data_IF_378108186495
#
_entry.id   IF_378108186495
#
_cell.length_a   1.000
_cell.length_b   1.000
_cell.length_c   1.000
_cell.angle_alpha   90.00
_cell.angle_beta   90.00
_cell.angle_gamma   90.00
#
_symmetry.space_group_name_H-M   'P 1'
#
loop_
_entity.id
_entity.type
_entity.pdbx_description
1 polymer ?
#
# COMPACT_ATOMS: atom_id res chain seq x y z
N UNK A 1 -2.79 -32.22 -17.82
CA UNK A 1 -3.72 -31.01 -18.28
C UNK A 1 -2.83 -29.64 -18.22
N UNK A 2 -3.17 -28.67 -19.13
CA UNK A 2 -2.20 -27.68 -19.17
C UNK A 2 -2.66 -26.61 -17.79
N UNK A 3 -1.38 -25.73 -17.27
CA UNK A 3 -1.60 -24.90 -15.93
C UNK A 3 -2.41 -24.14 -16.19
N UNK A 4 -3.50 -23.47 -15.47
CA UNK A 4 -4.32 -22.45 -15.54
C UNK A 4 -3.36 -20.92 -15.63
N UNK A 5 -3.50 -20.34 -16.72
CA UNK A 5 -2.80 -18.40 -17.22
C UNK A 5 -3.55 -17.60 -16.72
N UNK A 6 -2.98 -16.76 -15.69
CA UNK A 6 -3.30 -15.96 -14.78
C UNK A 6 -2.43 -14.37 -15.77
N UNK A 7 -3.32 -13.52 -16.02
CA UNK A 7 -2.58 -12.23 -16.28
C UNK A 7 -3.31 -11.23 -15.56
N UNK A 8 -1.61 -10.39 -15.18
CA UNK A 8 -1.50 -9.29 -14.41
C UNK A 8 -1.40 -8.26 -14.73
N UNK A 9 -2.47 -7.00 -14.78
CA UNK A 9 -1.82 -5.71 -15.44
C UNK A 9 -1.36 -4.58 -14.20
N UNK A 10 -0.24 -3.99 -14.04
CA UNK A 10 -0.03 -2.74 -13.06
C UNK A 10 1.05 -1.85 -14.51
N UNK A 11 0.77 -0.10 -13.92
CA UNK A 11 1.25 0.97 -14.57
C UNK A 11 3.08 0.50 -14.36
N UNK A 12 3.37 0.38 -13.55
CA UNK A 12 4.94 0.53 -13.09
C UNK A 12 4.81 -0.01 -11.56
N UNK A 13 6.51 -0.44 -11.46
CA UNK A 13 6.82 -1.09 -9.71
C UNK A 13 7.68 0.06 -8.84
N UNK A 14 7.15 1.59 -9.11
CA UNK A 14 7.40 2.85 -8.13
C UNK A 14 7.11 2.25 -6.73
N UNK A 15 7.29 2.78 -5.73
CA UNK A 15 7.64 3.41 -4.53
C UNK A 15 6.26 3.07 -3.73
N UNK A 16 4.99 2.45 -3.87
CA UNK A 16 3.56 2.87 -3.34
C UNK A 16 3.26 1.83 -2.50
N UNK A 17 1.97 1.20 -2.17
CA UNK A 17 1.29 0.76 -1.04
C UNK A 17 0.90 -0.53 -2.13
N UNK A 18 0.26 0.06 -3.50
CA UNK A 18 -0.20 -1.25 -4.48
C UNK A 18 0.97 -1.69 -4.83
N UNK A 19 1.78 -1.43 -5.14
CA UNK A 19 3.33 -2.02 -5.74
C UNK A 19 3.68 -3.22 -4.88
N UNK A 20 4.02 -3.00 -3.83
CA UNK A 20 3.78 -3.40 -2.64
C UNK A 20 3.05 -4.69 -2.29
N UNK A 21 1.79 -4.55 -2.68
CA UNK A 21 0.97 -5.46 -2.63
C UNK A 21 1.07 -6.17 -4.08
N UNK A 22 1.46 -6.00 -5.12
CA UNK A 22 1.13 -6.63 -6.18
C UNK A 22 2.87 -7.74 -6.34
N UNK A 23 3.45 -7.08 -5.46
CA UNK A 23 5.18 -8.09 -4.90
C UNK A 23 4.65 -9.25 -4.25
N UNK A 24 3.89 -9.00 -3.19
CA UNK A 24 3.12 -10.13 -1.85
C UNK A 24 2.39 -10.64 -2.58
N UNK A 25 1.18 -10.50 -3.47
CA UNK A 25 0.46 -11.50 -4.18
C UNK A 25 1.68 -12.32 -5.35
N UNK A 26 2.20 -11.73 -6.30
CA UNK A 26 3.58 -12.37 -7.23
C UNK A 26 4.57 -13.55 -6.28
N UNK A 27 4.76 -13.32 -5.45
CA UNK A 27 5.52 -14.07 -4.19
C UNK A 27 4.35 -15.04 -4.30
N UNK A 28 3.38 -15.04 -3.21
CA UNK A 28 2.46 -15.98 -3.02
C UNK A 28 2.17 -16.55 -3.87
N UNK A 29 2.17 -16.78 -5.33
CA UNK A 29 1.98 -17.44 -6.05
C UNK A 29 2.27 -18.75 -6.69
N UNK A 30 1.46 -20.26 -6.28
CA UNK A 30 2.45 -20.91 -6.73
C UNK A 30 2.52 -20.87 -8.44
N UNK A 31 3.77 -21.08 -9.04
CA UNK A 31 4.37 -21.67 -10.31
C UNK A 31 4.13 -23.02 -10.69
N UNK A 32 3.84 -24.01 -9.89
CA UNK A 32 3.59 -24.71 -10.36
C UNK A 32 2.11 -25.33 -10.10
N UNK A 33 1.61 -24.37 -9.89
CA UNK A 33 -0.25 -24.70 -9.97
C UNK A 33 -0.47 -23.84 -11.14
N UNK A 34 0.04 -22.36 -11.45
CA UNK A 34 -0.33 -21.57 -12.54
C UNK A 34 0.68 -21.22 -13.30
N UNK A 35 0.42 -20.56 -14.43
CA UNK A 35 1.46 -19.36 -16.02
C UNK A 35 1.11 -18.20 -14.87
N UNK A 36 1.57 -17.67 -14.59
CA UNK A 36 1.69 -16.12 -14.26
C UNK A 36 2.48 -15.08 -15.38
N UNK A 37 1.76 -14.62 -16.44
CA UNK A 37 1.81 -13.13 -17.24
C UNK A 37 1.86 -11.69 -16.81
N UNK A 38 3.26 -11.38 -16.31
CA UNK A 38 2.94 -9.81 -15.22
C UNK A 38 3.19 -8.78 -17.07
N UNK A 39 1.84 -7.50 -16.57
CA UNK A 39 1.89 -6.70 -17.65
C UNK A 39 2.30 -5.40 -17.36
N UNK A 40 3.26 -4.69 -17.14
CA UNK A 40 3.60 -3.30 -17.00
C UNK A 40 3.24 -2.43 -17.86
N UNK A 41 2.54 -1.43 -17.90
CA UNK A 41 3.15 -0.11 -18.66
C UNK A 41 4.37 0.18 -19.18
N UNK A 42 4.84 -0.03 -18.15
CA UNK A 42 6.38 0.73 -18.31
C UNK A 42 6.95 -0.17 -17.16
N UNK A 43 8.41 -0.52 -17.41
CA UNK A 43 9.67 -1.33 -16.74
C UNK A 43 9.90 -0.47 -16.26
N UNK A 44 9.66 0.71 -15.05
CA UNK A 44 10.01 1.57 -14.26
C UNK A 44 9.81 1.63 -12.74
N UNK A 45 10.92 2.08 -11.87
CA UNK A 45 10.53 2.08 -10.29
C UNK A 45 11.20 0.81 -9.71
N UNK A 46 11.83 1.65 -8.34
CA UNK A 46 12.16 0.66 -7.64
C UNK A 46 12.32 -0.09 -7.10
N UNK A 47 11.35 -1.29 -6.96
CA UNK A 47 10.49 -2.34 -7.26
C UNK A 47 10.72 -3.46 -8.38
N UNK A 48 11.15 -2.97 -9.51
CA UNK A 48 11.63 -3.92 -10.24
C UNK A 48 12.25 -5.09 -10.64
N UNK A 49 13.65 -4.84 -9.59
CA UNK A 49 14.34 -6.03 -9.04
C UNK A 49 13.98 -6.97 -7.91
N UNK A 50 13.06 -6.88 -7.61
CA UNK A 50 11.79 -7.33 -6.58
C UNK A 50 11.05 -8.44 -6.97
N UNK A 51 10.77 -8.61 -8.52
CA UNK A 51 9.90 -9.03 -9.31
C UNK A 51 10.67 -10.24 -9.22
N UNK A 52 9.84 -11.87 -8.55
CA UNK A 52 10.07 -12.88 -8.26
C UNK A 52 10.63 -13.51 -10.35
N UNK A 53 11.77 -13.88 -10.18
CA UNK A 53 12.14 -14.37 -11.10
C UNK A 53 11.30 -15.49 -12.10
N UNK A 54 10.82 -16.37 -10.98
CA UNK A 54 9.40 -17.37 -11.15
C UNK A 54 8.19 -16.50 -12.40
N UNK A 55 8.34 -15.17 -12.32
CA UNK A 55 6.89 -14.45 -12.76
C UNK A 55 7.18 -14.39 -14.28
N UNK A 56 6.88 -14.28 -15.54
CA UNK A 56 7.15 -13.95 -16.61
C UNK A 56 6.59 -12.30 -17.09
N UNK A 57 7.57 -11.61 -16.64
CA UNK A 57 7.49 -10.05 -17.36
C UNK A 57 7.17 -10.42 -18.56
N UNK A 58 6.10 -9.61 -19.00
CA UNK A 58 6.06 -9.57 -20.32
C UNK A 58 6.81 -7.99 -20.74
N UNK A 59 7.42 -7.99 -22.11
CA UNK A 59 7.77 -6.68 -22.69
C UNK A 59 7.13 -5.72 -22.59
N UNK A 60 7.61 -4.45 -22.83
CA UNK A 60 6.66 -3.04 -22.54
C UNK A 60 6.17 -3.34 -24.35
N UNK A 61 4.72 -2.53 -23.80
CA UNK A 61 4.38 -2.46 -25.47
C UNK A 61 4.09 -1.07 -25.85
N UNK A 62 4.37 -0.18 -26.86
CA UNK A 62 4.11 0.54 -27.12
C UNK A 62 3.21 1.01 -27.49
N UNK A 63 2.50 2.55 -27.09
CA UNK A 63 1.43 2.99 -26.88
C UNK A 63 1.07 2.70 -24.94
N UNK A 64 0.95 1.51 -24.83
CA UNK A 64 1.12 1.52 -22.91
C UNK A 64 1.85 2.37 -22.00
N UNK A 65 3.14 2.21 -22.92
CA UNK A 65 4.35 2.87 -22.02
C UNK A 65 3.67 4.29 -22.38
N UNK A 66 3.40 5.04 -23.04
CA UNK A 66 3.37 6.20 -23.11
C UNK A 66 1.71 6.72 -22.36
N UNK A 67 1.01 5.78 -21.97
CA UNK A 67 0.01 6.30 -20.92
C UNK A 67 0.04 7.72 -20.03
N UNK A 68 1.25 7.71 -19.27
CA UNK A 68 1.31 8.77 -18.36
C UNK A 68 2.49 9.56 -18.20
N UNK A 69 3.72 9.45 -19.41
CA UNK A 69 4.82 9.44 -20.15
C UNK A 69 4.46 11.50 -20.36
N UNK A 70 5.32 12.42 -20.31
CA UNK A 70 5.59 13.64 -21.12
C UNK A 70 5.45 13.51 -22.53
N UNK A 71 4.08 14.73 -23.04
CA UNK A 71 3.50 14.59 -24.17
C UNK A 71 4.94 15.08 -24.98
N UNK A 72 6.10 15.61 -24.99
CA UNK A 72 6.68 15.95 -25.81
C UNK A 72 7.94 14.41 -26.28
N UNK A 73 7.88 13.70 -25.44
CA UNK A 73 8.36 12.54 -25.34
C UNK A 73 7.76 11.81 -26.41
N UNK A 74 6.27 11.76 -25.74
CA UNK A 74 5.62 10.64 -26.77
C UNK A 74 5.49 10.79 -28.12
N UNK A 75 5.68 12.57 -28.70
CA UNK A 75 5.35 13.43 -29.71
C UNK A 75 6.73 12.98 -30.62
N UNK A 76 8.30 13.17 -29.80
CA UNK A 76 9.33 12.54 -30.38
C UNK A 76 9.39 10.71 -30.63
N UNK A 77 8.65 10.10 -30.19
CA UNK A 77 8.35 8.43 -30.28
C UNK A 77 7.63 8.59 -32.01
N UNK A 78 6.42 9.50 -31.90
CA UNK A 78 5.74 9.31 -33.13
C UNK A 78 4.21 8.50 -32.95
N UNK A 79 3.95 8.85 -31.47
CA UNK A 79 2.97 8.23 -30.85
C UNK A 79 1.74 8.93 -30.90
N UNK A 80 1.11 9.84 -32.17
CA UNK A 80 0.75 10.98 -32.31
C UNK A 80 -0.91 10.69 -31.46
N UNK A 81 -1.35 9.13 -31.92
CA UNK A 81 -2.48 8.46 -31.48
C UNK A 81 -2.82 8.71 -30.25
N UNK A 82 -1.64 8.57 -29.30
CA UNK A 82 -2.22 8.19 -27.86
C UNK A 82 -1.69 9.96 -27.14
N UNK A 83 -1.02 10.57 -28.17
CA UNK A 83 -0.88 12.04 -28.20
C UNK A 83 -2.26 12.95 -27.57
N UNK A 84 -3.05 12.62 -29.32
CA UNK A 84 -4.35 12.82 -29.60
C UNK A 84 -5.39 12.38 -29.05
N UNK A 85 -5.14 11.50 -28.48
CA UNK A 85 -6.05 10.74 -27.22
C UNK A 85 -6.05 11.48 -25.49
N UNK A 86 -5.04 11.84 -25.51
CA UNK A 86 -4.39 12.74 -23.91
C UNK A 86 -4.92 14.23 -24.08
N UNK A 87 -4.83 14.65 -25.13
CA UNK A 87 -5.23 15.72 -25.62
C UNK A 87 -6.49 15.97 -25.31
N UNK A 88 -7.37 15.11 -26.03
CA UNK A 88 -9.30 15.29 -25.80
C UNK A 88 -9.20 15.03 -24.29
N UNK A 89 -8.71 14.18 -23.63
CA UNK A 89 -8.88 13.57 -22.40
C UNK A 89 -9.17 15.01 -21.71
N UNK A 90 -7.67 15.69 -22.08
CA UNK A 90 -8.15 16.72 -21.32
C UNK A 90 -8.92 18.06 -21.05
N UNK A 91 -9.19 17.85 -22.61
CA UNK A 91 -10.38 18.79 -23.05
C UNK A 91 -12.30 18.35 -22.59
N UNK A 92 -12.10 16.69 -21.94
CA UNK A 92 -12.84 16.60 -21.60
C UNK A 92 -13.08 16.65 -20.48
N UNK A 93 -12.16 16.30 -19.76
CA UNK A 93 -12.34 16.12 -18.34
C UNK A 93 -12.24 17.81 -17.80
N UNK A 94 -11.40 18.66 -18.37
CA UNK A 94 -11.57 20.10 -18.20
C UNK A 94 -13.30 20.81 -18.27
N UNK A 95 -13.58 20.23 -19.02
CA UNK A 95 -14.74 20.72 -18.93
C UNK A 95 -16.21 19.80 -18.05
N UNK A 96 -15.64 18.38 -17.83
CA UNK A 96 -16.64 17.81 -16.35
C UNK A 96 -15.84 18.50 -15.15
N UNK A 97 -14.78 19.29 -15.36
CA UNK A 97 -14.60 19.93 -13.60
C UNK A 97 -15.05 21.20 -13.47
N UNK A 98 -15.48 21.82 -14.45
CA UNK A 98 -16.07 23.16 -14.87
C UNK A 98 -17.47 23.06 -14.09
N UNK A 99 -18.25 21.64 -14.15
CA UNK A 99 -19.25 21.44 -13.67
C UNK A 99 -20.07 21.29 -12.17
N UNK A 100 -18.00 20.67 -11.56
CA UNK A 100 -17.80 20.60 -9.88
C UNK A 100 -17.61 21.77 -9.28
N UNK A 101 -18.33 21.77 -7.83
CA UNK A 101 -18.01 22.45 -6.78
C UNK A 101 -16.46 22.52 -6.59
N UNK A 102 -15.87 23.61 -5.82
CA UNK A 102 -14.83 23.52 -5.78
C UNK A 102 -14.08 22.72 -4.65
N UNK A 103 -15.04 22.50 -3.49
CA UNK A 103 -14.34 20.93 -2.36
C UNK A 103 -14.56 19.68 -3.44
N UNK A 104 -14.94 18.95 -4.28
CA UNK A 104 -15.29 18.29 -5.29
C UNK A 104 -14.05 18.50 -6.23
N UNK A 105 -13.63 19.28 -7.04
CA UNK A 105 -12.55 19.87 -7.75
C UNK A 105 -11.14 19.65 -7.26
N UNK A 106 -10.93 19.84 -5.72
CA UNK A 106 -9.98 19.48 -4.62
C UNK A 106 -9.51 18.40 -4.54
N UNK A 107 -10.28 16.86 -4.98
CA UNK A 107 -9.99 15.73 -4.47
C UNK A 107 -10.67 14.83 -6.08
N UNK A 108 -10.44 15.88 -6.88
CA UNK A 108 -11.18 15.07 -8.09
C UNK A 108 -10.15 14.20 -8.92
N UNK A 109 -10.35 12.70 -8.99
CA UNK A 109 -9.16 11.34 -9.66
C UNK A 109 -9.45 11.13 -10.70
N UNK A 110 -10.78 11.63 -11.26
CA UNK A 110 -11.81 11.34 -12.80
C UNK A 110 -10.53 11.39 -14.20
N UNK A 111 -9.80 12.14 -13.68
CA UNK A 111 -9.03 12.44 -14.83
C UNK A 111 -8.44 11.32 -15.61
N UNK A 112 -8.12 10.10 -14.52
CA UNK A 112 -7.89 8.72 -15.19
C UNK A 112 -8.90 8.00 -16.16
N UNK A 113 -10.08 7.94 -15.72
CA UNK A 113 -10.99 7.78 -16.43
C UNK A 113 -11.03 8.45 -18.17
N UNK A 114 -10.89 9.56 -18.11
CA UNK A 114 -10.55 10.42 -19.72
C UNK A 114 -9.73 10.22 -19.88
N UNK A 115 -8.71 10.24 -19.46
CA UNK A 115 -7.07 9.29 -20.04
C UNK A 115 -7.08 8.12 -20.73
N UNK A 116 -7.67 6.86 -19.84
CA UNK A 116 -8.02 5.71 -20.35
C UNK A 116 -8.62 5.40 -21.43
N UNK A 117 -9.86 6.11 -21.25
CA UNK A 117 -11.19 6.29 -22.23
C UNK A 117 -10.48 7.09 -23.65
N UNK A 118 -9.84 7.55 -23.46
CA UNK A 118 -9.43 8.73 -24.91
C UNK A 118 -7.90 8.10 -25.75
N UNK A 119 -7.58 7.48 -24.80
CA UNK A 119 -6.37 6.82 -25.17
C UNK A 119 -6.67 5.17 -25.81
N UNK A 120 -7.37 4.72 -25.09
CA UNK A 120 -7.75 3.16 -25.54
C UNK A 120 -7.76 2.56 -26.47
N UNK A 121 -8.73 3.68 -27.60
CA UNK A 121 -9.07 3.32 -29.30
C UNK A 121 -7.49 3.21 -30.08
N UNK A 122 -6.55 3.84 -29.24
CA UNK A 122 -4.89 3.55 -29.74
C UNK A 122 -3.90 2.80 -29.75
N UNK A 123 -4.41 2.12 -28.27
CA UNK A 123 -3.66 0.69 -27.90
C UNK A 123 -3.88 -0.25 -28.56
N UNK A 124 -2.61 -1.23 -29.27
CA UNK A 124 -2.98 -2.24 -29.66
C UNK A 124 -3.47 -3.22 -28.66
N UNK A 125 -3.73 -4.39 -29.77
CA UNK A 125 -4.80 -5.32 -28.49
C UNK A 125 -3.57 -6.28 -27.93
N UNK A 126 -4.46 -6.85 -27.04
CA UNK A 126 -3.47 -7.91 -25.97
C UNK A 126 -4.08 -9.36 -26.44
N UNK A 127 -5.20 -9.51 -27.21
CA UNK A 127 -5.75 -10.23 -27.34
C UNK A 127 -4.63 -11.58 -28.15
N UNK A 128 -3.60 -11.47 -29.06
CA UNK A 128 -2.20 -12.17 -28.96
C UNK A 128 -1.90 -13.05 -28.31
N UNK A 129 -1.70 -12.52 -27.03
CA UNK A 129 -1.14 -13.33 -26.08
C UNK A 129 -1.95 -14.64 -25.47
N UNK A 130 -3.16 -14.67 -26.43
CA UNK A 130 -3.91 -15.88 -26.44
C UNK A 130 -4.90 -15.56 -25.36
N UNK A 131 -5.19 -16.92 -24.62
CA UNK A 131 -6.61 -16.68 -23.62
C UNK A 131 -6.18 -17.18 -22.23
N UNK A 132 -6.77 -16.18 -20.95
CA UNK A 132 -6.25 -16.56 -19.86
C UNK A 132 -7.44 -17.07 -18.89
N UNK A 133 -7.17 -17.66 -17.98
CA UNK A 133 -8.37 -17.96 -16.83
C UNK A 133 -8.59 -17.55 -16.30
N UNK A 134 -7.86 -16.49 -15.86
CA UNK A 134 -7.98 -15.48 -14.79
C UNK A 134 -7.30 -13.70 -15.61
N UNK A 135 -7.91 -12.98 -15.41
CA UNK A 135 -7.12 -11.83 -16.16
C UNK A 135 -7.36 -10.67 -14.78
N UNK A 136 -6.37 -9.72 -14.03
CA UNK A 136 -6.42 -9.02 -13.29
C UNK A 136 -6.12 -7.75 -13.45
N UNK A 137 -6.75 -6.95 -13.10
CA UNK A 137 -6.50 -5.23 -13.68
C UNK A 137 -6.41 -4.76 -11.90
N UNK A 138 -5.16 -4.46 -11.75
CA UNK A 138 -4.53 -4.64 -10.24
C UNK A 138 -4.74 -3.06 -9.86
N UNK A 139 -4.29 -1.93 -10.86
CA UNK A 139 -4.67 -0.91 -10.39
C UNK A 139 -5.30 -0.08 -11.93
N UNK A 140 -5.74 0.79 -11.69
CA UNK A 140 -6.63 1.82 -12.63
C UNK A 140 -5.29 1.81 -14.18
N UNK A 141 -5.44 1.66 -15.13
CA UNK A 141 -6.97 2.23 -15.89
C UNK A 141 -7.58 0.88 -15.97
N UNK A 142 -8.61 0.25 -15.10
CA UNK A 142 -8.88 -0.79 -15.41
C UNK A 142 -9.48 -1.39 -17.25
N UNK A 143 -9.99 -0.56 -17.64
CA UNK A 143 -10.36 -0.77 -19.10
C UNK A 143 -9.93 -1.01 -20.21
N UNK A 144 -7.92 -1.28 -19.55
CA UNK A 144 -7.01 -1.82 -20.78
C UNK A 144 -7.48 -3.94 -20.16
N UNK A 145 -7.31 -3.95 -19.09
CA UNK A 145 -8.11 -5.59 -19.15
C UNK A 145 -9.38 -5.85 -19.54
N UNK A 146 -10.11 -5.04 -19.45
CA UNK A 146 -11.65 -5.12 -19.59
C UNK A 146 -11.92 -5.25 -21.25
N UNK A 147 -11.04 -4.23 -21.74
CA UNK A 147 -11.27 -4.64 -23.03
C UNK A 147 -10.41 -4.89 -24.12
N UNK A 148 -8.83 -5.30 -23.78
CA UNK A 148 -7.47 -5.79 -24.68
C UNK A 148 -7.05 -6.70 -24.31
N UNK A 149 -7.68 -7.76 -23.48
CA UNK A 149 -7.49 -8.96 -22.87
C UNK A 149 -8.24 -9.89 -22.97
N UNK A 150 -8.06 -11.32 -23.55
CA UNK A 150 -8.82 -12.18 -23.60
C UNK A 150 -8.92 -13.61 -22.32
N UNK A 151 -9.97 -13.00 -21.62
CA UNK A 151 -9.88 -13.95 -20.15
C UNK A 151 -11.28 -14.72 -19.85
N UNK A 152 -11.37 -15.79 -19.41
CA UNK A 152 -12.69 -16.52 -19.13
C UNK A 152 -13.49 -15.37 -17.86
N UNK A 153 -12.32 -14.88 -16.80
CA UNK A 153 -12.81 -14.51 -15.63
C UNK A 153 -11.84 -13.11 -15.69
N UNK A 154 -12.43 -12.19 -15.27
CA UNK A 154 -11.56 -10.69 -15.19
C UNK A 154 -12.06 -9.82 -13.89
N UNK A 155 -11.64 -9.65 -13.18
CA UNK A 155 -11.06 -8.99 -11.77
C UNK A 155 -10.39 -7.75 -12.23
N UNK A 156 -11.18 -6.51 -11.44
CA UNK A 156 -10.20 -5.14 -11.05
C UNK A 156 -10.51 -5.29 -9.59
N UNK A 157 -9.14 -4.36 -8.94
CA UNK A 157 -8.79 -4.37 -7.88
C UNK A 157 -8.92 -3.34 -6.91
N UNK A 158 -9.13 -2.65 -5.79
CA UNK A 158 -9.44 -1.59 -4.86
C UNK A 158 -9.14 -1.84 -4.12
N UNK A 159 -7.26 -0.37 -4.47
CA UNK A 159 -6.92 -0.09 -3.40
C UNK A 159 -7.05 1.39 -3.29
N UNK A 160 -7.84 1.96 -3.29
CA UNK A 160 -8.06 3.69 -2.76
C UNK A 160 -9.42 3.73 -1.96
N UNK A 161 -9.28 4.69 -0.71
CA UNK A 161 -10.65 4.84 -0.25
C UNK A 161 -11.43 5.80 -1.24
N UNK A 162 -12.71 5.33 -1.51
CA UNK A 162 -13.86 6.36 -2.40
C UNK A 162 -13.95 7.18 -1.54
N UNK A 163 -14.47 6.99 -0.18
CA UNK A 163 -14.58 8.37 0.53
C UNK A 163 -13.94 9.39 0.81
N UNK A 164 -12.67 9.78 0.09
CA UNK A 164 -11.99 10.68 -0.04
C UNK A 164 -11.76 11.39 -1.62
N UNK A 165 -12.25 10.37 -2.31
CA UNK A 165 -11.89 10.97 -3.78
C UNK A 165 -12.97 11.16 -4.22
N UNK A 166 -13.26 12.22 -5.48
CA UNK A 166 -14.40 12.71 -6.14
C UNK A 166 -13.91 11.86 -7.26
N UNK A 167 -14.87 10.98 -8.76
CA UNK A 167 -14.76 10.76 -9.88
C UNK A 167 -16.03 10.50 -10.30
N UNK A 168 -15.77 10.61 -11.57
CA UNK A 168 -17.15 10.56 -12.37
C UNK A 168 -17.86 9.26 -12.35
N UNK A 169 -18.89 8.83 -11.31
CA UNK A 169 -19.55 7.66 -11.02
C UNK A 169 -20.85 6.71 -12.20
N UNK A 170 -21.14 7.95 -12.41
CA UNK A 170 -22.03 7.46 -13.78
C UNK A 170 -21.13 7.29 -15.31
N UNK A 171 -19.99 7.66 -15.30
CA UNK A 171 -19.00 7.09 -16.47
C UNK A 171 -18.07 6.05 -16.03
N UNK A 172 -17.53 6.05 -14.72
CA UNK A 172 -16.80 4.87 -14.27
C UNK A 172 -17.57 3.71 -14.28
N UNK A 173 -19.12 3.52 -13.99
CA UNK A 173 -19.70 2.30 -13.50
C UNK A 173 -19.85 1.31 -14.85
N UNK A 174 -19.93 1.23 -15.80
CA UNK A 174 -19.76 0.63 -16.98
C UNK A 174 -18.22 -0.04 -17.27
N UNK A 175 -17.50 -0.04 -16.51
CA UNK A 175 -16.28 0.07 -16.60
C UNK A 175 -15.81 -1.23 -14.99
N UNK A 176 -16.62 -0.51 -14.07
CA UNK A 176 -16.47 -1.90 -12.73
C UNK A 176 -17.65 -3.31 -12.94
N UNK A 177 -18.78 -2.35 -13.82
CA UNK A 177 -19.18 -3.53 -14.05
C UNK A 177 -19.50 -4.58 -15.07
N UNK A 178 -18.02 -3.92 -15.89
CA UNK A 178 -18.14 -5.09 -16.62
C UNK A 178 -17.23 -6.66 -16.33
N UNK A 179 -16.56 -6.14 -14.96
CA UNK A 179 -15.40 -7.60 -14.54
C UNK A 179 -16.79 -8.29 -13.82
N UNK A 180 -16.08 -9.60 -13.61
CA UNK A 180 -16.65 -10.54 -13.40
C UNK A 180 -16.79 -10.89 -11.30
N UNK A 181 -15.90 -10.03 -11.21
CA UNK A 181 -15.55 -9.85 -9.61
C UNK A 181 -15.06 -8.56 -9.01
N UNK A 182 -14.68 -7.97 -8.12
CA UNK A 182 -14.30 -6.36 -8.12
C UNK A 182 -13.62 -6.67 -6.17
N UNK A 183 -12.07 -7.29 -5.94
CA UNK A 183 -11.23 -7.60 -4.77
C UNK A 183 -10.86 -6.38 -4.01
N UNK A 184 -11.64 -6.51 -2.90
CA UNK A 184 -11.82 -5.10 -2.16
C UNK A 184 -10.60 -5.57 -0.90
N UNK A 185 -9.58 -4.87 -0.57
CA UNK A 185 -8.41 -5.39 0.44
C UNK A 185 -9.00 -5.42 1.94
N UNK A 186 -9.96 -4.67 2.17
CA UNK A 186 -10.89 -4.29 3.54
C UNK A 186 -12.28 -4.16 3.61
N UNK A 187 -12.80 -4.25 4.96
CA UNK A 187 -14.35 -4.27 4.80
C UNK A 187 -14.56 -2.53 4.61
N UNK A 188 -13.40 -1.56 5.25
CA UNK A 188 -13.66 -0.03 4.74
C UNK A 188 -13.54 0.44 3.59
N UNK A 189 -12.55 -0.39 2.81
CA UNK A 189 -12.27 -0.36 1.58
C UNK A 189 -14.02 -0.61 0.86
N UNK A 190 -14.28 -1.40 1.24
CA UNK A 190 -15.56 -2.07 0.61
C UNK A 190 -16.59 -0.98 0.98
N UNK A 191 -16.49 -0.39 1.93
CA UNK A 191 -18.11 0.72 2.47
C UNK A 191 -17.88 1.61 2.06
N UNK A 192 -16.31 2.13 1.50
CA UNK A 192 -16.43 3.34 1.18
C UNK A 192 -16.68 3.09 -0.64
N UNK A 193 -16.53 1.89 -1.05
CA UNK A 193 -16.49 2.02 -2.92
C UNK A 193 -17.91 1.90 -2.82
N UNK A 194 -18.72 1.19 -2.03
CA UNK A 194 -20.15 1.28 -2.28
C UNK A 194 -21.05 2.25 -1.86
N UNK A 195 -20.33 3.06 -1.53
CA UNK A 195 -21.20 4.75 -1.43
C UNK A 195 -20.88 5.30 -2.93
N UNK A 196 -19.94 5.19 -3.81
CA UNK A 196 -20.08 5.38 -5.34
C UNK A 196 -20.83 4.40 -5.73
N UNK A 197 -20.90 2.80 -5.71
CA UNK A 197 -20.99 2.02 -6.47
C UNK A 197 -22.45 0.80 -6.07
N UNK A 198 -23.04 1.33 -5.69
CA UNK A 198 -24.16 0.33 -4.64
C UNK A 198 -24.84 -0.88 -5.24
N UNK A 199 -25.05 -0.60 -6.48
CA UNK A 199 -25.32 -1.81 -7.39
C UNK A 199 -24.15 -2.67 -7.84
N UNK A 200 -22.72 -2.95 -7.29
CA UNK A 200 -22.05 -3.61 -7.77
C UNK A 200 -21.57 -4.67 -6.61
N UNK A 201 -22.63 -4.36 -5.10
CA UNK A 201 -22.10 -5.03 -4.20
C UNK A 201 -22.14 -6.66 -4.38
N UNK A 202 -23.23 -7.10 -5.18
CA UNK A 202 -22.72 -8.59 -5.35
C UNK A 202 -21.62 -9.39 -5.72
N UNK A 203 -20.78 -7.59 -6.55
CA UNK A 203 -19.09 -8.76 -7.33
C UNK A 203 -18.38 -8.81 -6.05
N UNK A 204 -18.23 -8.21 -5.43
CA UNK A 204 -16.96 -7.45 -3.96
C UNK A 204 -17.08 -9.13 -3.77
N UNK A 205 -15.82 -9.41 -3.82
CA UNK A 205 -15.17 -10.10 -2.91
C UNK A 205 -13.78 -9.41 -2.29
N UNK A 206 -13.35 -10.27 -1.08
CA UNK A 206 -12.91 -9.41 0.12
C UNK A 206 -11.55 -10.53 -0.59
N UNK A 207 -10.08 -9.60 -0.49
CA UNK A 207 -9.08 -10.06 -0.88
C UNK A 207 -7.58 -9.61 -0.64
N UNK A 208 -7.26 -9.59 1.05
CA UNK A 208 -6.52 -8.42 1.70
C UNK A 208 -5.25 -8.29 0.96
N UNK A 209 -4.44 -7.55 1.16
CA UNK A 209 -2.91 -7.22 0.44
C UNK A 209 -2.19 -8.54 1.25
N UNK A 210 -1.40 -8.77 0.42
CA UNK A 210 -0.80 -9.97 0.66
C UNK A 210 0.63 -9.24 1.07
N UNK A 211 0.65 -10.26 2.21
CA UNK A 211 2.17 -10.09 2.66
C UNK A 211 2.99 -11.39 2.75
N UNK A 212 3.91 -11.33 1.92
CA UNK A 212 5.02 -12.52 1.78
C UNK A 212 5.81 -12.21 2.78
N UNK A 213 5.83 -12.87 4.04
CA UNK A 213 6.96 -12.88 4.67
C UNK A 213 8.28 -13.36 5.09
N UNK A 214 8.28 -14.30 3.78
CA UNK A 214 9.36 -14.46 2.95
C UNK A 214 10.43 -13.75 2.71
N UNK A 215 9.36 -12.54 1.72
CA UNK A 215 10.13 -11.30 1.02
C UNK A 215 10.54 -10.23 2.57
N UNK A 216 9.77 -10.12 3.26
CA UNK A 216 10.07 -9.24 4.40
C UNK A 216 11.22 -9.83 5.01
N UNK A 217 11.44 -10.72 5.52
CA UNK A 217 12.31 -11.23 5.75
C UNK A 217 13.62 -11.68 5.08
N UNK A 218 13.75 -11.63 4.13
CA UNK A 218 15.05 -11.53 2.91
C UNK A 218 15.31 -10.00 2.87
N UNK A 219 14.39 -8.93 2.70
CA UNK A 219 14.94 -7.69 2.54
C UNK A 219 15.06 -6.82 3.80
N UNK A 220 15.11 -7.68 5.08
CA UNK A 220 15.26 -7.58 6.27
C UNK A 220 16.97 -7.42 6.34
N UNK A 221 17.45 -8.17 5.94
CA UNK A 221 18.92 -8.88 5.93
C UNK A 221 19.85 -8.20 4.72
N UNK A 222 18.71 -7.03 3.65
CA UNK A 222 19.70 -6.45 2.24
C UNK A 222 20.47 -5.06 2.26
N UNK A 223 19.97 -4.97 3.80
CA UNK A 223 20.15 -3.47 4.17
C UNK A 223 21.16 -3.34 5.38
N UNK A 224 22.48 -3.33 5.41
CA UNK A 224 22.95 -2.54 6.80
C UNK A 224 22.82 -1.48 7.15
N UNK A 225 22.20 -0.75 8.12
CA UNK A 225 21.55 0.56 8.64
C UNK A 225 23.14 1.35 9.57
N UNK A 226 24.09 0.03 9.33
CA UNK A 226 25.16 1.00 10.25
C UNK A 226 24.57 1.10 11.85
N UNK A 227 25.57 1.52 12.41
CA UNK A 227 25.06 1.73 13.98
C UNK A 227 24.25 3.23 14.16
N UNK A 228 22.77 3.29 13.20
CA UNK A 228 22.14 4.22 13.35
C UNK A 228 20.85 4.09 14.68
N UNK A 229 20.79 2.57 15.22
CA UNK A 229 19.87 2.10 16.22
C UNK A 229 21.14 1.70 17.04
N UNK A 230 21.74 2.30 18.30
CA UNK A 230 22.48 2.11 19.11
C UNK A 230 22.17 1.07 20.08
N UNK A 231 22.81 -0.14 20.65
CA UNK A 231 22.35 -1.34 21.65
C UNK A 231 21.97 -0.38 22.73
N UNK A 232 22.55 0.58 23.50
CA UNK A 232 22.66 1.68 24.66
C UNK A 232 21.67 2.60 24.53
N UNK A 233 20.93 2.62 23.69
CA UNK A 233 19.53 3.81 23.27
C UNK A 233 18.07 2.45 22.90
N UNK A 234 17.32 2.76 23.91
CA UNK A 234 15.59 2.30 23.49
C UNK A 234 14.83 2.69 22.07
N UNK A 235 15.06 2.04 20.78
CA UNK A 235 15.35 2.30 20.06
C UNK A 235 13.33 2.22 19.89
N UNK A 236 12.65 3.09 19.30
CA UNK A 236 11.48 2.79 19.13
C UNK A 236 11.33 3.30 17.31
N UNK A 237 10.44 2.31 17.04
CA UNK A 237 10.32 2.54 14.93
C UNK A 237 8.64 2.77 14.87
N UNK A 238 8.56 4.10 14.34
CA UNK A 238 6.95 3.68 13.19
C UNK A 238 7.04 4.59 11.73
N UNK A 239 6.52 3.86 10.91
CA UNK A 239 6.41 3.52 9.86
C UNK A 239 4.87 4.31 9.48
N UNK A 240 4.72 5.16 8.64
CA UNK A 240 3.81 5.92 7.52
C UNK A 240 3.84 7.27 7.02
N UNK A 241 2.34 7.75 6.36
CA UNK A 241 2.41 8.85 5.84
C UNK A 241 2.41 10.29 7.15
N UNK A 242 3.34 11.03 6.36
CA UNK A 242 3.05 12.24 7.87
C UNK A 242 1.35 13.25 7.36
N UNK A 243 0.18 12.38 7.99
CA UNK A 243 -0.68 12.56 8.06
C UNK A 243 -1.39 12.57 9.43
N UNK A 244 -2.39 13.14 9.65
CA UNK A 244 -3.50 13.37 10.40
C UNK A 244 -3.65 12.15 11.11
N UNK A 245 -4.06 11.06 10.19
CA UNK A 245 -4.43 9.27 10.82
C UNK A 245 -3.43 9.03 11.80
N UNK A 246 -1.69 9.36 11.15
CA UNK A 246 -0.62 8.55 11.70
C UNK A 246 -0.50 9.16 13.11
N UNK A 247 -0.89 10.66 13.44
CA UNK A 247 -0.73 11.03 15.09
C UNK A 247 0.81 11.41 15.11
N UNK A 248 1.72 11.34 14.13
CA UNK A 248 2.67 11.94 14.42
C UNK A 248 3.13 13.34 14.73
N UNK A 249 2.29 14.44 14.74
CA UNK A 249 2.27 15.09 15.76
C UNK A 249 2.05 15.20 16.90
N UNK A 250 1.55 14.43 17.31
CA UNK A 250 1.68 14.20 18.79
C UNK A 250 2.55 13.61 19.46
N UNK A 251 3.35 12.94 18.70
CA UNK A 251 4.30 11.94 18.91
C UNK A 251 5.60 12.66 19.69
N UNK A 252 5.76 13.90 19.63
CA UNK A 252 7.01 15.06 20.46
C UNK A 252 6.69 14.84 21.64
N UNK A 253 5.37 15.09 22.27
CA UNK A 253 4.66 15.07 23.33
C UNK A 253 5.34 14.09 24.00
N UNK A 254 4.27 12.92 23.36
CA UNK A 254 4.18 11.22 23.99
C UNK A 254 5.74 11.34 24.42
N UNK A 255 6.74 11.84 23.28
CA UNK A 255 8.52 11.04 23.58
C UNK A 255 8.41 11.84 24.79
N UNK A 256 8.16 13.21 25.08
CA UNK A 256 8.71 13.89 26.33
C UNK A 256 8.30 13.66 27.74
N UNK A 257 7.01 12.64 28.25
CA UNK A 257 6.47 12.60 28.62
C UNK A 257 7.10 11.23 29.05
N UNK A 258 7.48 10.33 28.06
CA UNK A 258 8.60 9.35 28.09
C UNK A 258 10.17 9.64 29.24
N UNK A 259 10.77 10.57 28.38
CA UNK A 259 11.50 11.17 28.60
C UNK A 259 12.07 11.49 29.99
N UNK A 260 11.03 12.08 30.43
CA UNK A 260 10.51 12.95 31.81
C UNK A 260 10.29 11.62 32.90
N UNK A 261 10.14 10.61 32.48
CA UNK A 261 10.18 9.53 33.26
C UNK A 261 11.27 8.67 33.84
N UNK A 262 12.63 9.07 32.96
CA UNK A 262 13.79 8.89 33.20
C UNK A 262 14.83 7.74 32.06
N UNK A 263 13.76 8.24 30.58
CA UNK A 263 14.28 7.31 29.74
C UNK A 263 15.01 8.09 28.34
N UNK A 264 15.86 8.73 29.16
CA UNK A 264 16.94 10.29 28.62
C UNK A 264 17.59 9.26 27.41
N UNK A 265 17.69 7.97 27.53
CA UNK A 265 17.92 7.56 26.30
C UNK A 265 17.37 6.63 25.31
N UNK A 266 16.11 6.97 25.16
CA UNK A 266 14.85 6.69 24.66
C UNK A 266 15.34 7.53 22.72
N UNK A 267 15.11 6.61 21.84
CA UNK A 267 15.23 7.24 20.45
C UNK A 267 13.80 6.97 19.46
N UNK A 268 13.33 8.02 18.98
CA UNK A 268 11.86 7.21 18.54
C UNK A 268 12.53 7.46 16.75
N UNK A 269 12.40 6.68 16.18
CA UNK A 269 12.53 6.86 14.62
C UNK A 269 11.41 6.73 13.61
N UNK A 270 11.28 7.74 12.90
CA UNK A 270 9.88 7.79 11.88
C UNK A 270 10.32 7.78 10.32
N UNK A 271 10.04 6.85 10.08
CA UNK A 271 10.05 6.90 8.52
C UNK A 271 8.98 7.04 7.85
N UNK A 272 8.94 7.86 6.99
CA UNK A 272 7.52 8.31 5.85
C UNK A 272 7.86 9.63 4.96
N UNK A 273 7.06 10.33 4.83
CA UNK A 273 6.87 11.65 4.08
C UNK A 273 5.75 11.87 4.01
N UNK A 274 5.23 13.25 3.91
CA UNK A 274 3.84 14.14 3.39
C UNK A 274 3.62 15.58 4.35
N UNK A 275 2.64 16.33 3.77
CA UNK A 275 2.39 17.54 4.06
C UNK A 275 2.37 17.87 5.33
N UNK A 276 2.58 16.89 5.93
CA UNK A 276 2.67 17.41 7.70
C UNK A 276 3.97 17.44 8.39
N UNK A 277 5.62 17.06 7.47
CA UNK A 277 6.31 16.92 7.86
C UNK A 277 6.69 18.52 8.55
N UNK A 278 7.07 19.46 7.80
CA UNK A 278 7.08 20.89 8.58
C UNK A 278 6.98 20.77 10.32
N UNK A 279 5.02 20.66 10.40
CA UNK A 279 4.17 20.60 11.28
C UNK A 279 5.20 19.92 12.28
N UNK A 280 5.49 18.33 12.08
CA UNK A 280 6.05 17.96 12.72
C UNK A 280 7.42 17.48 13.36
N UNK A 281 8.18 18.42 12.66
CA UNK A 281 9.59 18.93 12.82
C UNK A 281 9.42 20.17 13.59
N UNK A 282 8.39 21.55 13.60
CA UNK A 282 8.33 22.76 14.63
C UNK A 282 7.77 21.80 16.12
N UNK A 283 6.84 20.80 16.24
CA UNK A 283 6.99 19.98 17.21
C UNK A 283 7.78 19.80 17.88
N UNK A 284 8.53 18.67 17.08
CA UNK A 284 9.93 18.43 17.97
C UNK A 284 11.35 19.64 18.61
N UNK A 285 11.05 20.46 18.17
CA UNK A 285 11.71 21.46 18.57
C UNK A 285 11.10 22.36 19.80
N UNK A 286 9.62 22.53 19.59
CA UNK A 286 8.85 23.12 20.46
C UNK A 286 9.00 22.25 21.51
N UNK A 287 9.29 20.97 21.85
CA UNK A 287 9.08 19.90 23.12
C UNK A 287 10.54 19.72 23.14
N UNK A 288 11.43 20.06 22.52
CA UNK A 288 13.07 20.02 22.79
C UNK A 288 13.56 18.47 22.84
N UNK A 289 12.71 17.59 21.42
CA UNK A 289 12.68 16.55 21.61
C UNK A 289 13.99 16.25 20.23
N UNK A 290 14.70 17.04 19.94
CA UNK A 290 15.56 16.95 18.33
C UNK A 290 16.05 15.76 18.30
N UNK A 291 17.13 15.46 19.75
CA UNK A 291 18.04 14.34 19.80
C UNK A 291 17.14 12.64 19.88
N UNK A 292 15.80 13.42 20.79
CA UNK A 292 15.08 11.96 20.74
C UNK A 292 14.18 11.33 19.78
N UNK A 293 13.14 12.07 18.82
CA UNK A 293 12.41 12.17 17.60
C UNK A 293 13.03 12.32 16.40
N UNK A 294 13.48 11.41 15.64
CA UNK A 294 14.29 11.06 14.20
C UNK A 294 13.62 11.37 13.35
N UNK A 295 13.37 12.04 12.47
CA UNK A 295 12.99 12.13 10.88
C UNK A 295 13.50 11.14 9.99
N UNK A 296 13.44 10.07 9.62
CA UNK A 296 14.51 9.74 8.62
C UNK A 296 13.88 9.88 7.11
N UNK A 297 12.63 10.23 6.44
CA UNK A 297 12.50 10.39 5.78
C UNK A 297 12.25 9.26 4.74
N UNK A 298 11.69 9.38 3.77
CA UNK A 298 11.34 8.06 2.66
C UNK A 298 12.28 7.30 2.68
N UNK A 299 11.98 5.72 2.85
CA UNK A 299 13.16 4.72 2.62
C UNK A 299 12.50 4.01 1.84
N UNK A 300 13.30 3.17 0.81
CA UNK A 300 12.74 1.89 -0.07
C UNK A 300 12.84 1.06 0.54
N UNK A 301 13.52 0.65 1.57
CA UNK A 301 13.56 -0.32 2.57
C UNK A 301 13.22 -0.45 3.91
N UNK A 302 12.16 -0.26 4.36
CA UNK A 302 11.99 0.20 6.01
C UNK A 302 12.64 -1.08 6.80
N UNK A 303 12.52 -2.31 6.18
CA UNK A 303 12.15 -3.77 7.09
C UNK A 303 13.87 -3.95 7.92
N UNK A 304 14.90 -3.32 7.15
CA UNK A 304 15.97 -3.71 8.15
C UNK A 304 15.73 -2.76 9.31
N UNK A 305 15.32 -1.27 9.04
CA UNK A 305 14.85 -0.17 10.58
C UNK A 305 13.72 -1.29 11.62
N UNK A 306 13.12 -2.01 10.82
CA UNK A 306 11.99 -2.30 11.96
C UNK A 306 13.13 -3.43 12.53
N UNK A 307 13.71 -4.05 11.55
CA UNK A 307 14.24 -5.53 12.33
C UNK A 307 15.37 -4.49 13.77
N UNK A 308 16.31 -3.40 13.23
CA UNK A 308 17.02 -3.26 14.34
C UNK A 308 16.42 -2.44 15.50
N UNK A 309 15.05 -2.10 14.93
CA UNK A 309 14.76 -1.37 16.64
C UNK A 309 14.01 -2.76 17.77
N UNK A 310 14.23 -1.65 19.05
CA UNK A 310 13.17 -3.23 19.92
C UNK A 310 11.78 -3.18 19.55
N UNK A 311 10.64 -2.21 19.61
CA UNK A 311 9.89 -1.83 19.59
C UNK A 311 9.28 -1.09 18.58
N UNK A 312 8.28 -1.66 17.39
CA UNK A 312 7.40 -0.81 16.85
C UNK A 312 6.42 -0.46 17.31
N UNK A 313 5.99 0.96 16.83
CA UNK A 313 4.94 1.84 17.74
C UNK A 313 4.42 2.33 16.66
N UNK A 314 2.65 1.60 16.20
CA UNK A 314 1.43 2.76 15.60
C UNK A 314 0.90 3.67 16.43
N UNK A 315 1.06 4.65 16.45
CA UNK A 315 0.71 5.67 17.89
C UNK A 315 -0.44 6.22 16.49
N UNK A 316 -1.42 5.67 16.05
CA UNK A 316 -2.22 5.92 15.25
C UNK A 316 -3.90 6.88 15.88
N UNK A 317 -4.09 7.67 15.05
CA UNK A 317 -6.02 7.78 16.17
C UNK A 317 -6.65 6.95 14.56
N UNK A 318 -6.69 6.46 13.85
CA UNK A 318 -7.01 5.76 12.92
C UNK A 318 -6.41 4.74 12.27
N UNK A 319 -6.80 3.46 12.07
CA UNK A 319 -6.20 2.26 10.62
C UNK A 319 -7.24 1.73 10.07
N UNK A 320 -7.12 1.51 8.83
CA UNK A 320 -8.05 -0.08 8.50
C UNK A 320 -7.22 -1.48 9.27
N UNK A 321 -6.35 -1.52 8.56
CA UNK A 321 -5.36 -2.54 8.65
C UNK A 321 -4.04 -2.55 8.72
N UNK A 322 -3.41 -2.02 9.53
CA UNK A 322 -2.31 -1.59 9.45
C UNK A 322 -0.70 -2.49 8.91
N UNK A 323 -0.64 -2.58 7.39
CA UNK A 323 0.23 -3.61 7.13
C UNK A 323 1.39 -3.52 7.86
N UNK A 324 2.29 -2.21 7.73
CA UNK A 324 3.35 -2.20 8.82
C UNK A 324 3.53 -2.77 10.24
N UNK A 325 2.50 -2.89 10.89
CA UNK A 325 1.98 -3.32 12.36
C UNK A 325 2.36 -4.82 11.80
N UNK A 326 1.56 -5.70 10.77
CA UNK A 326 1.74 -6.79 10.40
C UNK A 326 3.43 -7.02 9.78
N UNK A 327 3.75 -6.41 9.16
CA UNK A 327 5.30 -6.62 8.94
C UNK A 327 6.55 -6.45 9.96
N UNK A 328 5.98 -5.62 11.20
CA UNK A 328 6.65 -5.85 12.20
C UNK A 328 6.28 -7.16 13.10
N UNK A 329 5.45 -7.73 12.94
CA UNK A 329 5.09 -9.12 13.31
C UNK A 329 5.78 -9.86 12.77
N UNK A 330 5.90 -10.12 11.26
CA UNK A 330 6.37 -11.24 10.68
C UNK A 330 7.94 -10.98 10.74
N UNK A 331 8.44 -10.19 11.43
CA UNK A 331 10.16 -9.73 11.46
C UNK A 331 9.97 -9.71 13.60
N UNK A 332 8.94 -10.38 13.83
CA UNK A 332 9.09 -10.64 15.54
C UNK A 332 9.31 -9.87 16.47
N UNK A 333 9.47 -8.33 15.61
CA UNK A 333 9.49 -7.46 16.86
C UNK A 333 8.19 -6.78 17.71
N UNK A 334 8.25 -7.10 19.21
CA UNK A 334 7.39 -6.51 20.03
C UNK A 334 6.57 -5.13 19.50
N UNK A 335 5.46 -5.01 19.28
CA UNK A 335 4.14 -4.19 18.55
C UNK A 335 3.44 -3.16 19.68
N UNK A 336 3.50 -2.25 19.66
CA UNK A 336 2.77 -1.05 20.77
C UNK A 336 2.01 -0.67 19.68
N UNK A 337 0.01 -0.62 19.86
CA UNK A 337 -0.53 -0.11 19.10
C UNK A 337 -1.26 0.92 19.72
N UNK A 338 -1.95 2.26 19.56
CA UNK A 338 -3.14 2.89 20.27
C UNK A 338 -4.43 2.47 20.07
N UNK A 339 -5.37 2.43 21.30
CA UNK A 339 -6.59 1.88 21.05
C UNK A 339 -7.62 2.43 19.77
N UNK A 340 -6.98 2.44 18.83
CA UNK A 340 -8.04 2.99 17.43
C UNK A 340 -8.85 1.73 17.30
N UNK A 341 -10.07 2.51 16.50
CA UNK A 341 -11.18 1.60 16.61
C UNK A 341 -11.09 0.01 16.14
N UNK A 342 -10.18 -0.33 15.04
CA UNK A 342 -9.87 -1.28 14.84
C UNK A 342 -8.58 -2.08 15.07
N UNK A 343 -8.07 -1.58 16.47
CA UNK A 343 -6.77 -2.32 17.04
C UNK A 343 -7.01 -3.36 17.57
N UNK A 344 -8.05 -4.09 18.28
CA UNK A 344 -8.35 -5.17 18.71
C UNK A 344 -8.63 -6.47 17.74
N UNK A 345 -9.16 -5.94 16.35
CA UNK A 345 -9.06 -6.72 15.45
C UNK A 345 -7.81 -7.22 14.55
N UNK A 346 -6.31 -6.52 14.89
CA UNK A 346 -5.20 -6.38 14.13
C UNK A 346 -4.58 -7.41 15.75
N UNK A 347 -4.61 -6.85 17.11
CA UNK A 347 -3.65 -7.16 18.10
C UNK A 347 -4.74 -8.05 18.79
N UNK A 348 -4.23 -8.54 19.68
CA UNK A 348 -4.56 -9.61 20.49
C UNK A 348 -3.69 -9.06 21.88
N UNK A 349 -3.98 -7.99 22.56
CA UNK A 349 -3.29 -7.22 23.43
C UNK A 349 -2.90 -8.56 24.45
N UNK A 350 -1.76 -8.69 24.90
CA UNK A 350 -0.26 -9.00 26.16
C UNK A 350 -0.30 -10.51 24.95
N UNK A 351 -0.39 -11.20 23.96
CA UNK A 351 -0.24 -11.80 23.26
C UNK A 351 0.69 -11.76 21.89
N UNK A 352 -0.07 -10.79 20.85
CA UNK A 352 0.61 -10.75 19.38
C UNK A 352 1.36 -9.45 19.44
N UNK A 353 0.78 -8.28 20.64
CA UNK A 353 1.28 -6.98 20.90
C UNK A 353 0.64 -6.20 22.23
N UNK A 354 0.71 -5.20 22.58
CA UNK A 354 0.21 -4.40 23.28
C UNK A 354 -0.74 -2.88 22.86
N UNK A 355 -1.75 -2.77 23.42
CA UNK A 355 -2.41 -1.66 22.90
C UNK A 355 -2.46 -0.85 24.29
N UNK A 356 -2.70 0.53 23.42
CA UNK A 356 -2.19 1.22 24.80
C UNK A 356 -3.26 2.63 24.50
N UNK A 357 -3.81 3.36 25.74
CA UNK A 357 -4.72 4.66 25.53
C UNK A 357 -3.89 5.58 24.01
N UNK A 358 -5.47 6.04 23.54
CA UNK A 358 -4.66 7.34 22.15
C UNK A 358 -4.27 8.37 22.47
N UNK A 359 -4.31 8.93 24.18
CA UNK A 359 -4.50 10.09 24.90
C UNK A 359 -2.95 10.08 24.92
N UNK A 360 -2.19 11.18 24.67
CA UNK A 360 -0.38 11.42 25.57
C UNK A 360 0.13 10.55 26.07
N UNK A 361 -0.99 10.99 27.61
CA UNK A 361 -0.14 10.72 29.13
C UNK A 361 -0.56 9.01 28.74
N UNK A 362 -1.51 8.83 28.82
CA UNK A 362 -2.02 7.21 28.81
C UNK A 362 -0.94 5.87 27.65
N UNK A 363 -0.93 6.87 26.29
CA UNK A 363 0.10 6.75 25.64
C UNK A 363 1.47 6.02 25.97
N UNK A 364 1.93 7.66 26.41
CA UNK A 364 3.46 7.20 27.08
C UNK A 364 3.37 6.67 28.66
N UNK A 365 2.48 6.19 29.42
CA UNK A 365 2.77 5.22 30.26
C UNK A 365 2.56 4.11 30.15
N UNK A 366 1.78 3.99 28.86
CA UNK A 366 1.56 2.32 28.34
C UNK A 366 2.95 1.84 27.80
N UNK A 367 3.32 2.78 27.05
CA UNK A 367 5.13 2.82 26.59
C UNK A 367 5.64 2.39 27.33
N UNK A 368 5.92 3.39 28.07
CA UNK A 368 7.03 3.29 29.64
C UNK A 368 6.68 2.24 30.19
N UNK A 369 5.85 1.81 30.27
CA UNK A 369 5.47 0.15 31.17
C UNK A 369 6.06 -0.83 30.42
N UNK A 370 6.01 -0.86 28.85
CA UNK A 370 6.22 -2.00 28.05
C UNK A 370 7.78 -2.12 28.03
N UNK A 371 8.01 -0.99 27.81
CA UNK A 371 9.63 -0.48 28.06
C UNK A 371 9.99 -1.87 29.24
N UNK A 372 9.55 -1.23 30.09
CA UNK A 372 9.87 -2.08 31.88
C UNK A 372 10.13 -3.19 31.48
N UNK A 373 9.09 -3.80 30.83
CA UNK A 373 8.11 -5.09 31.11
C UNK A 373 8.98 -5.88 30.51
N UNK A 374 10.50 -6.31 30.80
CA UNK A 374 10.85 -7.48 30.09
C UNK A 374 10.47 -8.70 29.34
N UNK A 375 9.89 -9.26 30.34
CA UNK A 375 9.26 -10.33 30.63
C UNK A 375 8.15 -10.53 29.78
N UNK A 376 7.15 -9.26 29.17
CA UNK A 376 6.28 -9.00 28.29
C UNK A 376 7.06 -9.34 27.20
N UNK A 377 8.30 -8.44 27.27
CA UNK A 377 8.89 -8.45 25.25
C UNK A 377 9.16 -9.34 25.37
N UNK A 378 10.04 -10.37 25.74
CA UNK A 378 10.69 -11.92 25.68
C UNK A 378 9.31 -12.76 25.26
N UNK A 379 8.09 -12.56 25.85
CA UNK A 379 6.87 -13.19 25.89
C UNK A 379 6.22 -13.27 24.40
N UNK A 380 6.09 -11.50 23.89
CA UNK A 380 5.99 -11.30 23.02
C UNK A 380 6.71 -11.84 21.36
N UNK A 381 8.06 -11.69 21.55
CA UNK A 381 8.94 -12.13 20.68
C UNK A 381 8.97 -13.48 20.42
N UNK A 382 8.87 -14.36 21.25
CA UNK A 382 7.94 -16.06 21.34
C UNK A 382 7.19 -16.47 20.83
N UNK A 383 6.24 -15.41 20.97
CA UNK A 383 4.95 -15.89 20.25
C UNK A 383 5.05 -15.57 18.85
N UNK A 384 5.50 -14.38 18.39
CA UNK A 384 5.93 -13.95 17.24
C UNK A 384 6.97 -14.76 16.24
N UNK A 385 7.94 -15.38 16.82
CA UNK A 385 8.61 -16.69 16.64
C UNK A 385 7.94 -17.59 16.10
N UNK A 386 6.96 -18.05 17.11
CA UNK A 386 6.24 -19.49 16.93
C UNK A 386 5.12 -19.09 15.89
N UNK A 387 4.80 -18.40 15.35
CA UNK A 387 3.27 -17.94 14.75
C UNK A 387 3.69 -17.55 13.45
N UNK A 388 2.79 -17.95 12.36
CA UNK A 388 3.30 -17.46 11.04
C UNK A 388 2.34 -15.62 11.17
N UNK A 389 3.22 -14.86 11.09
CA UNK A 389 1.89 -13.45 10.65
C UNK A 389 1.58 -13.28 9.02
N UNK A 390 2.34 -13.63 8.80
CA UNK A 390 2.18 -13.63 6.86
C UNK A 390 0.30 -13.85 6.29
N UNK A 391 0.10 -13.93 5.53
CA UNK A 391 -1.17 -14.12 4.94
C UNK A 391 -1.17 -14.41 3.00
N UNK A 392 -0.39 -15.54 2.94
CA UNK A 392 0.04 -15.90 1.73
C UNK A 392 -0.69 -16.53 1.38
N UNK A 393 -2.31 -17.08 2.52
CA UNK A 393 -2.89 -18.15 2.35
C UNK A 393 -4.33 -17.14 1.43
N UNK A 394 -4.46 -16.09 1.17
CA UNK A 394 -5.59 -15.03 0.73
C UNK A 394 -5.02 -16.03 -0.77
N UNK A 395 -3.97 -16.25 -1.19
CA UNK A 395 -4.02 -16.51 -2.64
C UNK A 395 -5.02 -17.41 -3.49
N UNK A 396 -5.68 -18.15 -2.03
CA UNK A 396 -6.21 -19.12 -2.51
C UNK A 396 -7.89 -18.66 -2.92
N UNK A 397 -8.02 -17.57 -2.36
CA UNK A 397 -9.41 -16.80 -3.12
C UNK A 397 -9.37 -16.84 -4.39
N UNK A 398 -8.09 -16.34 -4.82
CA UNK A 398 -7.46 -15.98 -6.51
C UNK A 398 -7.89 -17.05 -7.13
N UNK A 399 -7.05 -18.72 -6.92
CA UNK A 399 -7.30 -19.90 -7.03
C UNK A 399 -8.54 -20.31 -7.26
N UNK A 400 -9.60 -20.14 -5.99
CA UNK A 400 -11.12 -20.04 -6.12
C UNK A 400 -12.05 -19.71 -7.70
N UNK A 401 -11.27 -18.75 -8.15
CA UNK A 401 -11.94 -17.99 -9.23
C UNK A 401 -11.62 -18.17 -10.23
N UNK A 402 -10.86 -19.37 -10.49
CA UNK A 402 -10.54 -19.96 -11.87
C UNK A 402 -11.14 -20.95 -12.21
#
# INVERSE_FOLDING_TARGET
MAKPRIFINMHYMELGGAERALLGLLNALDTDKVDVDLFLNQHTGEFMPLIPDKINLLPERRGYNAIERPMIDILKEGQFGIALGRLRARVMHNRYRKSLTQEKRAVDESSFYYIAKCVEPFLPPLSELGEYDLAISFLHPHNIVLNKVRAKKKIAWIHTDYSIVHINTEKELPIWDGFDHIASISPDCTRSFLTKFPSLESKIIQIENILSAELVRKQAESLDIGNLMSDHDVNLLSIGRYCHAKNYDNLPDIARRIVDKGYENLRWYIIGYGMGEEKIRQKIADAGMNDHVILLGKKENPYSYIKACDIYVQPSRYEGKSVTVREAQVLCKPVIVTDYPTAKSQIQNGIDGVIVPMDNEGCAQGIAKTIENQPLLDKLTEYLESHDHGNESEVNKIYALM
#
